data_IF_155852594919
#
_entry.id   IF_155852594919
#
_cell.length_a   1.000
_cell.length_b   1.000
_cell.length_c   1.000
_cell.angle_alpha   90.00
_cell.angle_beta   90.00
_cell.angle_gamma   90.00
#
_symmetry.space_group_name_H-M   'P 1'
#
loop_
_entity.id
_entity.type
_entity.pdbx_description
1 polymer ?
#
# COMPACT_ATOMS: atom_id res chain seq x y z
N UNK A 1 18.37 33.85 7.34
CA UNK A 1 18.11 33.07 8.28
C UNK A 1 17.03 32.15 8.14
N UNK A 2 17.34 30.47 7.49
CA UNK A 2 16.27 29.84 6.80
C UNK A 2 16.47 28.43 6.87
N UNK A 3 17.42 28.34 7.72
CA UNK A 3 17.97 27.11 7.98
C UNK A 3 17.37 26.19 8.92
N UNK A 4 16.59 26.83 10.27
CA UNK A 4 15.83 25.41 10.81
C UNK A 4 15.01 24.97 10.44
N UNK A 5 14.09 25.30 8.99
CA UNK A 5 13.01 24.54 8.59
C UNK A 5 13.73 23.71 7.26
N UNK A 6 14.61 24.02 6.87
CA UNK A 6 15.21 23.05 5.68
C UNK A 6 16.00 21.64 6.83
N UNK A 7 16.65 21.57 7.68
CA UNK A 7 17.00 20.78 8.49
C UNK A 7 15.93 19.79 9.14
N UNK A 8 14.58 20.80 9.78
CA UNK A 8 13.49 20.15 10.04
C UNK A 8 12.74 19.10 9.53
N UNK A 9 12.54 19.66 7.52
CA UNK A 9 12.40 18.50 7.09
C UNK A 9 13.11 17.79 6.82
N UNK A 10 14.63 18.02 6.55
CA UNK A 10 15.64 16.84 6.17
C UNK A 10 15.78 15.59 7.69
N UNK A 11 15.53 16.06 7.95
CA UNK A 11 15.35 15.35 9.46
C UNK A 11 13.35 14.12 9.93
N UNK A 12 12.64 15.13 9.01
CA UNK A 12 11.18 14.66 9.32
C UNK A 12 11.26 13.96 7.93
N UNK A 13 11.69 13.64 6.82
CA UNK A 13 12.48 12.61 5.64
C UNK A 13 12.81 11.70 6.07
N UNK A 14 14.08 12.07 7.05
CA UNK A 14 14.86 10.36 7.62
C UNK A 14 13.82 9.83 8.45
N UNK A 15 13.40 10.09 9.06
CA UNK A 15 12.46 9.31 9.78
C UNK A 15 11.60 8.76 9.19
N UNK A 16 11.05 9.97 8.11
CA UNK A 16 9.83 8.53 7.40
C UNK A 16 10.17 7.70 6.56
N UNK A 17 11.66 7.70 6.19
CA UNK A 17 12.34 6.73 5.21
C UNK A 17 12.38 5.67 6.31
N UNK A 18 12.83 6.05 7.56
CA UNK A 18 13.09 4.69 8.56
C UNK A 18 11.55 3.86 9.23
N UNK A 19 10.66 5.02 9.29
CA UNK A 19 9.58 4.44 9.17
C UNK A 19 9.08 3.29 8.28
N UNK A 20 9.48 3.80 6.62
CA UNK A 20 9.23 2.64 5.29
C UNK A 20 9.62 1.97 5.91
N UNK A 21 11.09 1.49 6.04
CA UNK A 21 12.17 0.89 6.11
C UNK A 21 11.13 -0.40 7.57
N UNK A 22 10.90 -0.18 8.21
CA UNK A 22 10.20 -0.93 9.11
C UNK A 22 9.05 -1.22 8.85
N UNK A 23 8.31 -0.75 8.02
CA UNK A 23 6.68 -1.61 7.79
C UNK A 23 6.76 -2.40 7.21
N UNK A 24 5.83 -3.42 7.82
CA UNK A 24 5.06 -4.18 7.21
C UNK A 24 3.79 -4.64 6.71
N UNK A 25 4.13 -4.63 5.33
CA UNK A 25 2.38 -4.84 4.76
C UNK A 25 1.98 -6.11 4.45
N UNK A 26 0.86 -6.39 4.68
CA UNK A 26 -0.06 -7.71 4.41
C UNK A 26 -0.62 -8.03 3.30
N UNK A 27 -0.11 -8.90 1.89
CA UNK A 27 -1.10 -9.06 1.26
C UNK A 27 -2.12 -9.82 1.21
N UNK A 28 -3.25 -9.19 1.48
CA UNK A 28 -5.22 -9.92 1.70
C UNK A 28 -5.00 -11.38 0.53
N UNK A 29 -5.32 -12.25 1.28
CA UNK A 29 -5.71 -13.59 0.29
C UNK A 29 -6.81 -13.67 -0.42
N UNK A 30 -8.14 -12.39 -0.43
CA UNK A 30 -9.04 -12.47 -0.88
C UNK A 30 -8.80 -11.37 -2.03
N UNK A 31 -9.35 -12.11 -3.06
CA UNK A 31 -9.68 -11.41 -4.54
C UNK A 31 -11.10 -9.62 -4.66
N UNK A 32 -10.50 -9.43 -4.99
CA UNK A 32 -11.05 -7.63 -4.44
C UNK A 32 -11.12 -7.04 -5.84
N UNK A 33 -12.66 -6.49 -5.86
CA UNK A 33 -13.15 -5.70 -7.36
C UNK A 33 -13.57 -4.10 -7.06
N UNK A 34 -13.08 -3.30 -7.86
CA UNK A 34 -13.62 -2.23 -7.86
C UNK A 34 -15.42 -2.13 -8.51
N UNK A 35 -16.36 -1.72 -7.38
CA UNK A 35 -17.61 -1.60 -7.84
C UNK A 35 -18.06 -0.76 -9.23
N UNK A 36 -17.38 0.58 -8.86
CA UNK A 36 -17.24 1.70 -9.74
C UNK A 36 -15.65 2.04 -9.95
N UNK A 37 -15.50 2.62 -11.18
CA UNK A 37 -14.76 3.64 -11.27
C UNK A 37 -14.25 4.94 -10.26
N UNK A 38 -15.14 5.50 -9.70
CA UNK A 38 -15.38 6.18 -8.68
C UNK A 38 -15.60 6.09 -7.46
N UNK A 39 -16.33 5.18 -6.75
CA UNK A 39 -16.05 5.11 -5.53
C UNK A 39 -15.43 3.68 -5.30
N UNK A 40 -15.26 4.19 -3.51
CA UNK A 40 -14.31 3.28 -2.51
C UNK A 40 -15.03 2.04 -2.40
N UNK A 41 -15.78 1.49 -2.83
CA UNK A 41 -16.95 -0.14 -2.29
C UNK A 41 -16.11 -0.98 -3.10
N UNK A 42 -15.33 -2.02 -2.15
CA UNK A 42 -14.68 -3.21 -2.36
C UNK A 42 -15.48 -4.16 -2.47
N UNK A 43 -15.93 -5.15 -3.41
CA UNK A 43 -16.34 -6.44 -2.76
C UNK A 43 -15.73 -7.49 -3.15
N UNK A 44 -15.58 -8.71 -2.19
CA UNK A 44 -14.98 -9.79 -2.01
C UNK A 44 -15.24 -10.40 -3.42
N UNK A 45 -14.60 -10.63 -4.47
CA UNK A 45 -15.54 -11.55 -5.66
C UNK A 45 -15.04 -12.85 -5.30
N UNK A 46 -15.93 -13.56 -5.65
CA UNK A 46 -15.48 -15.38 -5.53
C UNK A 46 -15.40 -15.83 -6.94
N UNK A 47 -16.00 -14.93 -7.95
CA UNK A 47 -16.23 -15.18 -9.51
C UNK A 47 -15.39 -14.35 -10.21
N UNK A 48 -14.68 -15.53 -11.30
CA UNK A 48 -13.38 -15.10 -11.96
C UNK A 48 -13.00 -14.30 -13.63
N UNK A 49 -13.46 -13.10 -12.71
CA UNK A 49 -13.54 -11.90 -13.79
C UNK A 49 -12.77 -11.32 -13.69
N UNK A 50 -11.30 -11.62 -14.19
CA UNK A 50 -10.12 -11.17 -14.04
C UNK A 50 -9.40 -9.42 -14.67
N UNK A 51 -10.55 -8.64 -15.36
CA UNK A 51 -10.74 -7.49 -15.82
C UNK A 51 -10.21 -6.10 -14.72
N UNK A 52 -10.99 -6.51 -13.60
CA UNK A 52 -10.71 -5.75 -12.72
C UNK A 52 -9.89 -6.23 -11.27
N UNK A 53 -9.89 -7.13 -11.53
CA UNK A 53 -8.89 -7.99 -10.33
C UNK A 53 -7.75 -6.53 -9.31
N UNK A 54 -8.11 -6.41 -8.13
CA UNK A 54 -6.81 -5.64 -7.67
C UNK A 54 -6.70 -6.84 -5.90
N UNK A 55 -5.68 -6.45 -5.84
CA UNK A 55 -4.84 -6.68 -4.20
C UNK A 55 -5.06 -5.20 -3.38
N UNK A 56 -5.24 -6.02 -2.49
CA UNK A 56 -5.26 -4.97 -1.05
C UNK A 56 -4.12 -5.53 -0.20
N UNK A 57 -3.04 -4.37 0.10
CA UNK A 57 -1.83 -4.50 0.81
C UNK A 57 -2.36 -3.31 2.25
N UNK A 58 -2.57 -4.32 3.17
CA UNK A 58 -2.93 -3.76 4.87
C UNK A 58 -1.71 -3.63 5.43
N UNK A 59 -1.22 -2.18 6.23
CA UNK A 59 -0.10 -2.20 7.04
C UNK A 59 -0.47 -2.76 8.44
N UNK A 60 0.18 -3.64 8.46
CA UNK A 60 -0.21 -4.62 10.27
C UNK A 60 1.22 -3.98 10.74
N UNK A 61 2.48 -3.34 10.65
CA UNK A 61 3.23 -2.85 11.53
C UNK A 61 2.53 -1.36 12.22
N UNK A 62 1.77 -0.61 12.02
CA UNK A 62 1.02 0.62 12.15
C UNK A 62 -0.15 0.91 11.78
N UNK A 63 -0.95 1.92 12.99
CA UNK A 63 -2.46 0.98 13.45
C UNK A 63 -2.61 3.02 12.98
N UNK A 64 -3.98 3.45 12.56
CA UNK A 64 -4.48 5.04 12.74
C UNK A 64 -3.77 5.87 11.87
N UNK A 65 -3.58 6.88 12.08
CA UNK A 65 -3.11 8.04 11.29
C UNK A 65 -1.62 7.82 10.44
N UNK A 66 -0.46 7.01 11.25
CA UNK A 66 0.74 7.14 11.19
C UNK A 66 0.40 5.58 9.70
N UNK A 67 -0.87 4.91 9.98
CA UNK A 67 -0.80 3.88 8.15
C UNK A 67 -1.47 4.51 7.73
N UNK A 68 -2.10 5.71 7.19
CA UNK A 68 -2.80 6.40 6.63
C UNK A 68 -1.36 7.27 5.75
N UNK A 69 -0.55 7.30 6.84
CA UNK A 69 0.78 8.33 6.09
C UNK A 69 1.64 7.52 4.96
N UNK A 70 1.85 6.65 5.77
CA UNK A 70 2.91 5.28 5.24
C UNK A 70 2.54 4.71 4.12
N UNK A 71 0.69 4.49 3.96
CA UNK A 71 -0.01 4.25 3.02
C UNK A 71 0.39 4.99 1.86
N UNK A 72 -0.27 6.33 2.06
CA UNK A 72 0.05 7.55 1.01
C UNK A 72 1.47 7.42 0.79
N UNK A 73 2.45 7.76 1.46
CA UNK A 73 4.13 7.21 0.62
C UNK A 73 4.34 6.05 -0.19
N UNK A 74 3.78 5.19 0.41
CA UNK A 74 3.67 3.72 -0.38
C UNK A 74 2.92 4.46 -1.96
N UNK A 75 1.87 4.25 -2.02
CA UNK A 75 1.09 4.91 -3.13
C UNK A 75 2.14 5.63 -4.09
N UNK A 76 2.66 7.19 -3.54
CA UNK A 76 3.62 7.99 -4.19
C UNK A 76 4.90 7.20 -4.83
N UNK A 77 5.31 6.53 -4.35
CA UNK A 77 6.31 5.99 -4.82
C UNK A 77 6.13 4.56 -6.27
N UNK A 78 4.93 3.96 -6.11
CA UNK A 78 4.12 3.40 -6.60
C UNK A 78 4.05 4.09 -7.82
N UNK A 79 3.24 5.05 -7.68
CA UNK A 79 3.24 6.24 -8.49
C UNK A 79 4.24 6.62 -9.74
N UNK A 80 5.35 6.47 -9.31
CA UNK A 80 7.26 7.14 -9.94
C UNK A 80 7.07 5.97 -10.17
N UNK A 81 7.09 5.39 -10.14
CA UNK A 81 7.19 3.52 -11.31
C UNK A 81 5.84 3.16 -12.12
N UNK A 82 4.74 4.06 -12.09
CA UNK A 82 3.84 3.83 -12.98
C UNK A 82 2.77 3.09 -12.93
N UNK A 83 2.87 2.47 -11.70
CA UNK A 83 2.12 1.75 -10.89
C UNK A 83 1.06 2.59 -10.37
N UNK A 84 -0.60 2.33 -10.56
CA UNK A 84 -1.42 3.45 -9.76
C UNK A 84 -2.27 2.34 -8.83
N UNK A 85 -2.48 3.39 -8.08
CA UNK A 85 -2.57 2.52 -6.35
C UNK A 85 -3.75 3.68 -5.91
N UNK A 86 -4.76 3.08 -5.29
CA UNK A 86 -6.35 3.76 -4.38
C UNK A 86 -5.87 3.39 -3.03
N UNK A 87 -5.86 4.06 -2.09
CA UNK A 87 -6.05 3.46 -0.67
C UNK A 87 -7.17 4.16 -0.43
N UNK A 88 -8.24 2.95 -0.07
CA UNK A 88 -9.64 3.03 0.66
C UNK A 88 -9.32 2.25 2.27
N UNK A 89 -10.91 2.20 3.25
CA UNK A 89 -10.91 0.93 4.08
C UNK A 89 -11.40 0.08 3.65
N UNK A 90 -10.76 -0.94 4.11
CA UNK A 90 -10.89 -2.27 4.32
C UNK A 90 -11.08 -3.18 5.41
N UNK A 91 -12.44 -3.09 5.85
CA UNK A 91 -12.68 -4.66 7.17
C UNK A 91 -12.49 -2.92 8.40
N UNK A 92 -12.60 -2.04 7.69
CA UNK A 92 -12.27 -0.36 8.90
C UNK A 92 -10.67 -0.18 9.24
N UNK A 93 -9.80 -0.72 8.24
CA UNK A 93 -8.82 -0.81 8.35
C UNK A 93 -7.97 -0.03 6.78
N UNK A 94 -7.10 1.03 6.77
CA UNK A 94 -6.83 1.34 5.93
C UNK A 94 -6.10 0.42 4.99
N UNK A 95 -6.20 -0.15 3.20
CA UNK A 95 -5.52 -0.44 2.70
C UNK A 95 -4.97 0.12 1.67
N UNK A 96 -4.35 -0.47 0.67
CA UNK A 96 -3.59 0.04 -0.34
C UNK A 96 -4.19 -0.78 -1.84
N UNK A 97 -4.62 -0.15 -2.66
CA UNK A 97 -5.21 -1.01 -3.83
C UNK A 97 -4.77 -1.47 -4.81
N UNK A 98 -3.98 -2.17 -5.91
CA UNK A 98 -3.23 -2.27 -6.86
C UNK A 98 -3.92 -3.13 -7.76
N UNK A 99 -3.96 -3.05 -8.82
CA UNK A 99 -4.24 -3.77 -10.19
C UNK A 99 -3.36 -5.39 -10.06
N UNK A 100 -3.72 -6.17 -10.01
CA UNK A 100 -2.80 -7.32 -9.74
C UNK A 100 -1.72 -8.00 -11.15
N UNK A 101 -2.20 -6.86 -11.96
CA UNK A 101 -1.00 -7.48 -13.20
C UNK A 101 0.15 -6.45 -12.43
N UNK A 102 0.07 -5.69 -12.01
CA UNK A 102 1.32 -4.70 -11.33
C UNK A 102 1.92 -5.07 -9.78
N UNK A 103 1.20 -6.51 -9.54
CA UNK A 103 1.77 -6.75 -7.95
C UNK A 103 3.15 -7.18 -8.43
N UNK A 104 3.88 -7.61 -9.48
CA UNK A 104 5.15 -8.18 -9.05
C UNK A 104 6.01 -6.51 -9.20
N UNK A 105 5.13 -5.89 -9.56
CA UNK A 105 6.27 -4.44 -9.60
C UNK A 105 6.35 -3.96 -8.38
N UNK A 106 4.91 -4.21 -7.88
CA UNK A 106 4.91 -3.35 -6.15
C UNK A 106 5.68 -4.10 -5.39
N UNK A 107 5.42 -5.57 -5.55
CA UNK A 107 6.51 -6.35 -4.42
C UNK A 107 7.83 -5.85 -4.64
N UNK A 108 8.38 -5.76 -5.78
CA UNK A 108 9.93 -5.42 -6.18
C UNK A 108 9.70 -4.68 -5.65
N UNK A 109 9.23 -2.88 -6.09
CA UNK A 109 9.48 -1.89 -5.54
C UNK A 109 9.48 -2.01 -3.63
N UNK A 110 8.52 -2.41 -3.21
CA UNK A 110 8.28 -2.30 -1.62
C UNK A 110 9.25 -3.55 -1.28
N UNK A 111 10.40 -4.09 -1.52
CA UNK A 111 11.49 -5.28 -1.07
C UNK A 111 12.61 -4.42 -1.38
N UNK A 112 12.53 -3.43 -2.61
CA UNK A 112 13.92 -2.69 -2.84
C UNK A 112 14.12 -1.43 -1.49
N UNK A 113 12.70 -0.92 -1.37
CA UNK A 113 12.53 0.07 -0.10
C UNK A 113 12.99 -0.54 1.25
N UNK A 114 13.10 -1.93 1.46
CA UNK A 114 12.98 -2.43 2.92
C UNK A 114 11.51 -2.96 3.24
N UNK A 115 10.54 -2.47 2.62
CA UNK A 115 9.02 -2.63 3.30
C UNK A 115 8.96 -4.52 3.38
N UNK A 116 8.74 -5.17 4.39
CA UNK A 116 8.61 -6.50 4.80
C UNK A 116 6.98 -6.75 4.15
N UNK A 117 7.18 -7.73 3.61
CA UNK A 117 5.42 -8.40 3.02
C UNK A 117 4.95 -9.81 3.39
N UNK A 118 3.87 -9.68 3.93
CA UNK A 118 3.81 -11.13 4.51
C UNK A 118 2.67 -11.47 3.98
N UNK A 119 2.38 -12.36 3.47
CA UNK A 119 1.37 -13.10 2.83
C UNK A 119 1.05 -14.77 3.49
N UNK A 120 -0.39 -14.48 3.66
CA UNK A 120 -1.13 -15.67 4.13
C UNK A 120 -0.70 -16.86 2.96
N UNK A 121 0.07 -18.31 3.31
CA UNK A 121 -0.05 -19.37 2.58
C UNK A 121 -1.06 -19.95 3.32
N UNK A 122 -1.93 -20.25 2.22
CA UNK A 122 -3.10 -21.11 2.58
C UNK A 122 -2.61 -22.68 2.85
N UNK A 123 -2.04 -23.21 2.88
CA UNK A 123 -1.58 -25.00 2.67
C UNK A 123 -2.61 -25.88 2.08
N UNK A 124 -2.19 -26.10 0.73
CA UNK A 124 -3.30 -26.77 -0.19
C UNK A 124 -2.41 -27.99 -0.20
#
# INVERSE_FOLDING_TARGET
>A
MLIPLVVNWLHSLEILITMLQLSVVHRLPQRFRWLSDRHSVIETDDTDSEEHDVIALRLISHDGVPAWEILHELKDMLTAIQVDGKIAECEGQPCLFIRRCDESATNCCLKNQGVAIAETFIGR
#
